data_IF_561646249842
#
_entry.id   IF_561646249842
#
_cell.length_a   1.000
_cell.length_b   1.000
_cell.length_c   1.000
_cell.angle_alpha   90.00
_cell.angle_beta   90.00
_cell.angle_gamma   90.00
#
_symmetry.space_group_name_H-M   'P 1'
#
loop_
_entity.id
_entity.type
_entity.pdbx_description
1 polymer ?
#
# COMPACT_ATOMS: atom_id res chain seq x y z
N UNK A 1 33.26 4.62 33.26
CA UNK A 1 32.21 3.94 32.33
C UNK A 1 31.12 4.09 32.82
N UNK A 2 30.44 4.97 32.04
CA UNK A 2 28.66 5.66 32.46
C UNK A 2 28.33 6.43 31.11
N UNK A 3 29.06 6.25 30.39
CA UNK A 3 28.47 7.58 29.01
C UNK A 3 28.12 6.29 27.74
N UNK A 4 28.73 5.04 27.74
CA UNK A 4 28.25 4.30 26.25
C UNK A 4 26.81 4.17 26.62
N UNK A 5 25.93 3.77 27.79
CA UNK A 5 24.44 2.84 28.17
C UNK A 5 23.68 4.51 26.98
N UNK A 6 23.67 5.56 27.63
CA UNK A 6 23.00 6.65 26.74
C UNK A 6 22.75 6.39 25.62
N UNK A 7 24.22 6.48 24.55
CA UNK A 7 24.01 6.45 23.15
C UNK A 7 23.20 5.15 22.09
N UNK A 8 23.26 3.85 22.80
CA UNK A 8 22.13 3.07 22.39
C UNK A 8 20.75 3.12 22.56
N UNK A 9 20.19 3.76 23.67
CA UNK A 9 18.96 4.17 23.81
C UNK A 9 18.40 5.47 22.68
N UNK A 10 19.46 6.23 22.12
CA UNK A 10 18.65 7.50 21.41
C UNK A 10 18.79 6.78 20.09
N UNK A 11 19.07 5.35 19.68
CA UNK A 11 18.59 4.57 18.29
C UNK A 11 17.39 4.09 17.95
N UNK A 12 16.48 4.69 19.19
CA UNK A 12 14.86 4.33 18.25
C UNK A 12 14.45 4.73 17.14
N UNK A 13 15.13 4.62 16.24
CA UNK A 13 14.76 4.70 14.63
C UNK A 13 13.76 4.19 14.78
N UNK A 14 12.51 5.23 14.62
CA UNK A 14 11.58 5.32 14.12
C UNK A 14 11.43 5.36 13.24
N UNK A 15 11.80 4.26 12.39
CA UNK A 15 11.31 3.48 11.12
C UNK A 15 9.13 3.52 11.34
N UNK A 16 8.95 4.52 10.77
CA UNK A 16 7.69 4.80 11.15
C UNK A 16 6.66 3.10 10.99
N UNK A 17 5.91 2.98 12.11
CA UNK A 17 5.64 1.54 12.21
C UNK A 17 4.37 1.30 10.84
N UNK A 18 4.08 2.50 9.96
CA UNK A 18 4.15 2.51 8.44
C UNK A 18 5.11 1.70 7.67
N UNK A 19 5.79 1.88 7.71
CA UNK A 19 6.94 1.99 6.87
C UNK A 19 7.77 0.45 7.20
N UNK A 20 7.95 0.30 8.41
CA UNK A 20 8.12 -1.38 8.94
C UNK A 20 6.67 -2.44 7.93
N UNK A 21 5.38 -1.91 8.57
CA UNK A 21 4.56 -2.53 8.08
C UNK A 21 5.00 -3.02 6.59
N UNK A 22 4.89 -1.62 5.74
CA UNK A 22 4.89 -1.56 4.17
C UNK A 22 6.74 -2.03 3.57
N UNK A 23 7.72 -2.49 4.44
CA UNK A 23 8.38 -3.24 4.50
C UNK A 23 7.93 -4.89 4.64
N UNK A 24 7.56 -5.10 5.58
CA UNK A 24 6.94 -6.61 5.82
C UNK A 24 6.20 -6.97 5.16
N UNK A 25 5.49 -5.92 4.36
CA UNK A 25 4.12 -6.81 2.95
C UNK A 25 4.52 -6.56 2.03
N UNK A 26 5.69 -5.80 1.25
CA UNK A 26 6.73 -6.13 0.43
C UNK A 26 7.22 -7.12 0.70
N UNK A 27 7.49 -7.55 1.92
CA UNK A 27 9.06 -9.01 1.97
C UNK A 27 7.58 -9.94 1.46
N UNK A 28 6.41 -9.81 1.53
CA UNK A 28 5.91 -11.39 1.50
C UNK A 28 5.31 -11.47 0.30
N UNK A 29 5.76 -11.12 -0.84
CA UNK A 29 5.52 -11.22 -2.25
C UNK A 29 4.65 -10.87 -2.91
N UNK A 30 3.86 -10.01 -2.64
CA UNK A 30 2.50 -9.06 -3.14
C UNK A 30 2.97 -8.66 -4.98
N UNK A 31 3.43 -9.71 -5.60
CA UNK A 31 3.27 -9.33 -7.09
C UNK A 31 2.15 -9.63 -7.24
N UNK A 32 1.36 -10.57 -6.68
CA UNK A 32 0.18 -10.81 -6.96
C UNK A 32 -1.39 -9.50 -6.72
N UNK A 33 -0.64 -8.79 -6.05
CA UNK A 33 -1.40 -7.39 -6.08
C UNK A 33 -1.30 -6.62 -7.24
N UNK A 34 -0.29 -6.21 -7.84
CA UNK A 34 0.58 -5.48 -8.63
C UNK A 34 -0.97 -5.60 -9.82
N UNK A 35 -1.16 -6.78 -10.79
CA UNK A 35 -2.00 -6.67 -11.55
C UNK A 35 -3.40 -6.45 -11.05
N UNK A 36 -4.03 -7.01 -9.56
CA UNK A 36 -5.40 -6.56 -9.33
C UNK A 36 -5.38 -4.56 -9.10
N UNK A 37 -4.22 -4.03 -8.71
CA UNK A 37 -4.09 -2.74 -8.37
C UNK A 37 -4.12 -1.66 -9.91
N UNK A 38 -3.45 -2.69 -11.33
CA UNK A 38 -3.49 -2.31 -12.66
C UNK A 38 -4.61 -2.16 -12.98
N UNK A 39 -5.34 -3.71 -13.22
CA UNK A 39 -6.80 -3.47 -13.50
C UNK A 39 -7.48 -2.36 -12.93
N UNK A 40 -7.52 -2.14 -11.38
CA UNK A 40 -8.65 -1.34 -10.47
C UNK A 40 -8.36 0.42 -11.40
N UNK A 41 -7.31 0.46 -11.43
CA UNK A 41 -6.68 1.71 -12.13
C UNK A 41 -7.16 2.04 -13.69
N UNK A 42 -7.14 0.84 -14.76
CA UNK A 42 -7.38 0.54 -15.34
C UNK A 42 -9.03 1.04 -16.04
N UNK A 43 -9.80 0.03 -15.09
CA UNK A 43 -11.30 0.29 -14.84
C UNK A 43 -11.49 2.04 -13.88
N UNK A 44 -10.61 2.24 -13.08
CA UNK A 44 -11.11 3.61 -12.69
C UNK A 44 -10.82 4.87 -13.84
N UNK A 45 -9.60 4.65 -14.70
CA UNK A 45 -9.46 5.83 -15.85
C UNK A 45 -10.48 5.81 -16.86
N UNK A 46 -10.81 4.19 -17.09
CA UNK A 46 -12.04 3.93 -17.79
C UNK A 46 -13.19 4.63 -17.74
N UNK A 47 -13.70 4.58 -16.71
CA UNK A 47 -14.55 5.31 -15.51
C UNK A 47 -14.65 6.81 -15.97
N UNK A 48 -13.59 6.97 -15.37
CA UNK A 48 -13.39 8.61 -15.18
C UNK A 48 -13.38 9.32 -16.85
N UNK A 49 -13.05 8.79 -17.86
CA UNK A 49 -13.44 8.93 -19.13
C UNK A 49 -14.51 8.83 -19.59
N UNK A 50 -15.67 7.92 -19.27
CA UNK A 50 -16.67 7.25 -19.86
C UNK A 50 -18.08 8.47 -19.35
N UNK A 51 -17.58 9.10 -18.60
CA UNK A 51 -18.94 9.83 -17.94
C UNK A 51 -19.85 9.42 -17.02
N UNK A 52 -19.79 8.35 -17.01
CA UNK A 52 -20.62 7.04 -16.54
C UNK A 52 -20.30 6.39 -15.70
N UNK A 53 -19.85 6.27 -14.00
CA UNK A 53 -18.62 5.73 -13.21
C UNK A 53 -19.56 3.99 -13.05
N UNK A 54 -20.99 4.47 -13.46
CA UNK A 54 -21.56 3.90 -12.82
C UNK A 54 -21.85 2.09 -13.77
N UNK A 55 -21.28 2.09 -15.05
CA UNK A 55 -21.66 0.81 -16.07
C UNK A 55 -21.05 -0.19 -15.24
N UNK A 56 -19.45 -0.50 -14.81
CA UNK A 56 -19.22 -1.68 -14.12
C UNK A 56 -19.97 -2.39 -12.95
N UNK A 57 -20.51 -1.62 -12.13
CA UNK A 57 -21.25 -1.82 -10.79
C UNK A 57 -22.22 -2.15 -10.93
N UNK A 58 -23.76 -1.73 -12.29
CA UNK A 58 -24.69 -1.97 -12.48
C UNK A 58 -24.90 -3.68 -12.55
N UNK A 59 -23.93 -4.25 -13.60
CA UNK A 59 -24.17 -5.78 -13.81
C UNK A 59 -23.54 -6.40 -12.99
N UNK A 60 -22.80 -6.58 -11.87
CA UNK A 60 -22.16 -7.47 -10.84
C UNK A 60 -23.23 -7.51 -9.96
N UNK A 61 -24.53 -7.35 -9.77
CA UNK A 61 -25.51 -7.61 -9.26
C UNK A 61 -26.80 -8.03 -9.51
N UNK A 62 -26.63 -8.87 -10.74
CA UNK A 62 -27.76 -9.56 -11.57
C UNK A 62 -26.83 -10.95 -11.83
#
# INVERSE_FOLDING_TARGET
MGNDFEHIARSSRETSFLAELWALMRHQRKYWLVPIVVVLLMLGLLVSLSGTAVAPFIYTLF
#
